data_IF_137080827571
#
_entry.id   IF_137080827571
#
_cell.length_a   1.000
_cell.length_b   1.000
_cell.length_c   1.000
_cell.angle_alpha   90.00
_cell.angle_beta   90.00
_cell.angle_gamma   90.00
#
_symmetry.space_group_name_H-M   'P 1'
#
loop_
_entity.id
_entity.type
_entity.pdbx_description
1 polymer ?
#
# COMPACT_ATOMS: atom_id res chain seq x y z
N UNK A 1 -11.86 2.87 1.49
CA UNK A 1 -12.72 2.56 0.78
C UNK A 1 -12.64 1.03 0.07
N UNK A 2 -11.18 0.75 -0.08
CA UNK A 2 -11.17 -0.71 -0.69
C UNK A 2 -11.11 -1.23 0.48
N UNK A 3 -11.24 -1.25 1.76
CA UNK A 3 -11.22 -2.44 2.98
C UNK A 3 -12.94 -2.41 3.29
N UNK A 4 -14.09 -1.34 2.92
CA UNK A 4 -15.00 -1.36 3.04
C UNK A 4 -15.58 -2.56 1.95
N UNK A 5 -15.39 -2.44 0.56
CA UNK A 5 -15.41 -3.51 -0.13
C UNK A 5 -14.99 -4.63 0.15
N UNK A 6 -14.31 -4.32 0.13
CA UNK A 6 -13.40 -6.33 0.52
C UNK A 6 -14.40 -6.81 1.65
N UNK A 7 -14.58 -5.99 2.78
CA UNK A 7 -15.77 -6.37 3.92
C UNK A 7 -16.97 -7.25 3.60
N UNK A 8 -17.28 -5.94 2.60
CA UNK A 8 -18.64 -6.37 1.99
C UNK A 8 -18.97 -7.64 1.15
N UNK A 9 -18.11 -7.68 0.12
CA UNK A 9 -18.02 -8.81 -0.69
C UNK A 9 -17.65 -10.29 0.18
N UNK A 10 -16.81 -10.36 0.70
CA UNK A 10 -16.32 -11.24 1.86
C UNK A 10 -17.24 -11.65 2.60
N UNK A 11 -18.20 -10.50 3.76
CA UNK A 11 -19.12 -10.77 4.13
C UNK A 11 -20.42 -11.64 3.54
N UNK A 12 -20.71 -11.17 2.15
CA UNK A 12 -21.90 -12.73 1.57
C UNK A 12 -21.00 -13.49 0.95
N UNK A 13 -20.03 -13.86 1.08
CA UNK A 13 -19.13 -15.34 0.93
C UNK A 13 -19.04 -16.19 2.08
N UNK A 14 -20.03 -15.35 3.45
CA UNK A 14 -19.84 -16.17 4.73
C UNK A 14 -18.76 -15.58 5.51
N UNK A 15 -17.77 -14.84 5.68
CA UNK A 15 -16.88 -14.15 6.65
C UNK A 15 -17.48 -13.54 7.53
N UNK A 16 -17.39 -13.94 8.91
CA UNK A 16 -17.96 -12.93 9.67
C UNK A 16 -17.04 -11.97 10.14
N UNK A 17 -17.01 -10.69 10.08
CA UNK A 17 -16.20 -9.74 11.16
C UNK A 17 -16.25 -9.22 12.03
N UNK A 18 -15.47 -9.06 13.26
CA UNK A 18 -15.70 -8.42 14.50
C UNK A 18 -14.35 -7.56 14.45
N UNK A 19 -15.01 -5.87 13.91
CA UNK A 19 -13.81 -4.94 14.14
C UNK A 19 -14.11 -4.55 15.40
N UNK A 20 -13.17 -3.90 15.25
CA UNK A 20 -13.06 -2.25 16.62
C UNK A 20 -12.81 -4.00 17.95
N UNK A 21 -12.52 -4.66 17.72
CA UNK A 21 -12.33 -5.70 19.07
C UNK A 21 -10.91 -5.96 18.89
N UNK A 22 -10.46 -6.42 19.95
CA UNK A 22 -9.11 -6.84 20.26
C UNK A 22 -9.66 -8.46 20.86
N UNK A 23 -8.20 -9.66 20.64
CA UNK A 23 -8.57 -10.70 21.25
C UNK A 23 -7.74 -10.78 22.40
N UNK A 24 -8.30 -10.98 23.36
CA UNK A 24 -7.90 -11.01 25.32
C UNK A 24 -7.08 -12.53 25.59
N UNK A 25 -7.94 -13.41 25.19
CA UNK A 25 -7.16 -14.93 25.07
C UNK A 25 -7.46 -15.64 24.36
N UNK A 26 -6.69 -16.94 24.13
CA UNK A 26 -7.04 -18.34 23.58
C UNK A 26 -6.68 -19.11 24.47
N UNK A 27 -7.93 -19.98 24.78
CA UNK A 27 -7.84 -21.10 25.60
C UNK A 27 -8.08 -22.44 24.56
N UNK A 28 -7.16 -23.53 23.97
CA UNK A 28 -7.25 -24.06 22.98
C UNK A 28 -7.77 -23.74 21.58
N UNK A 29 -9.27 -24.15 21.61
CA UNK A 29 -10.10 -23.87 20.71
C UNK A 29 -11.18 -22.18 21.18
N UNK A 30 -10.80 -22.28 22.56
CA UNK A 30 -11.80 -21.13 22.87
C UNK A 30 -10.94 -19.45 22.61
N UNK A 31 -11.77 -18.49 22.14
CA UNK A 31 -11.27 -17.65 21.94
C UNK A 31 -12.31 -16.64 22.55
N UNK A 32 -11.40 -15.41 23.51
CA UNK A 32 -12.19 -14.59 24.36
C UNK A 32 -11.83 -13.59 23.90
N UNK A 33 -12.79 -12.38 23.83
CA UNK A 33 -12.71 -11.07 22.96
C UNK A 33 -12.58 -9.94 23.66
N UNK A 34 -12.19 -8.79 23.66
CA UNK A 34 -12.28 -7.56 24.49
C UNK A 34 -13.80 -7.04 25.06
N UNK A 35 -14.82 -7.37 24.43
CA UNK A 35 -16.03 -6.85 24.05
C UNK A 35 -16.76 -7.92 25.29
N UNK A 36 -16.06 -8.86 25.97
CA UNK A 36 -16.69 -10.19 27.12
C UNK A 36 -17.43 -11.02 26.38
N UNK A 37 -17.30 -11.03 24.64
CA UNK A 37 -17.54 -12.04 23.86
C UNK A 37 -16.74 -13.51 23.94
N UNK A 38 -17.14 -14.76 23.99
CA UNK A 38 -16.30 -15.37 23.29
C UNK A 38 -16.50 -16.66 22.55
N UNK A 39 -16.24 -17.39 21.65
CA UNK A 39 -16.72 -18.06 20.69
C UNK A 39 -15.53 -19.31 20.71
N UNK A 40 -15.68 -20.57 19.95
CA UNK A 40 -15.04 -21.60 19.92
C UNK A 40 -14.54 -21.90 18.31
N UNK A 41 -13.53 -22.35 17.91
CA UNK A 41 -12.78 -22.73 16.74
C UNK A 41 -12.19 -23.45 16.51
N UNK A 42 -12.03 -24.41 15.36
CA UNK A 42 -11.33 -25.62 14.73
C UNK A 42 -10.24 -25.02 15.15
N UNK A 43 -9.81 -24.06 14.89
CA UNK A 43 -8.39 -23.63 13.87
C UNK A 43 -8.03 -22.27 14.57
N UNK A 44 -7.40 -21.64 14.95
CA UNK A 44 -7.24 -20.01 15.09
C UNK A 44 -5.45 -19.72 14.37
N UNK A 45 -5.70 -18.86 13.24
CA UNK A 45 -4.71 -17.95 12.68
C UNK A 45 -4.13 -16.79 12.98
N UNK A 46 -3.18 -16.67 13.75
CA UNK A 46 -2.42 -15.65 14.51
C UNK A 46 -1.78 -14.79 13.24
N UNK A 47 -2.08 -13.50 12.82
CA UNK A 47 -1.67 -12.86 11.82
C UNK A 47 -1.72 -11.10 12.18
N UNK A 48 -1.46 -10.73 13.58
CA UNK A 48 -1.26 -9.41 13.76
C UNK A 48 -0.44 -8.55 13.34
N UNK A 49 0.39 -8.70 12.90
CA UNK A 49 1.72 -7.72 12.55
C UNK A 49 3.20 -8.62 12.58
N UNK A 50 4.07 -7.87 12.18
CA UNK A 50 5.26 -8.33 12.28
C UNK A 50 6.22 -7.27 13.55
N UNK A 51 7.51 -7.90 13.88
CA UNK A 51 8.25 -7.19 14.91
C UNK A 51 9.85 -7.72 14.55
N UNK A 52 10.53 -6.60 14.12
CA UNK A 52 11.75 -6.89 13.90
C UNK A 52 12.74 -7.79 14.86
N UNK A 53 13.41 -8.52 14.32
CA UNK A 53 14.48 -8.93 15.40
C UNK A 53 15.63 -8.58 15.45
N UNK A 54 15.93 -7.84 16.13
CA UNK A 54 16.79 -7.08 16.62
C UNK A 54 17.94 -7.10 18.14
N UNK A 55 17.16 -8.41 18.61
CA UNK A 55 17.52 -8.46 19.92
C UNK A 55 18.57 -9.45 19.83
N UNK A 56 19.49 -8.92 20.83
CA UNK A 56 20.63 -9.99 21.05
C UNK A 56 21.96 -10.35 19.58
N UNK A 57 22.13 -9.18 19.02
CA UNK A 57 23.14 -9.30 17.84
C UNK A 57 23.86 -8.19 17.96
N UNK A 58 24.14 -7.66 19.65
CA UNK A 58 25.22 -7.15 19.60
C UNK A 58 25.46 -5.59 19.35
N UNK A 59 23.94 -4.98 18.91
CA UNK A 59 23.30 -3.59 18.23
C UNK A 59 23.89 -2.35 19.73
N UNK A 60 23.84 -2.82 20.59
CA UNK A 60 24.27 -2.22 21.57
C UNK A 60 24.92 -1.94 22.59
N UNK A 61 25.85 -2.69 22.15
CA UNK A 61 27.38 -3.23 22.15
C UNK A 61 28.30 -2.13 21.61
N UNK A 62 27.65 -2.15 20.11
CA UNK A 62 28.37 -1.04 19.53
C UNK A 62 27.87 0.31 19.66
N UNK A 63 26.51 0.87 20.40
CA UNK A 63 26.13 1.79 20.90
C UNK A 63 25.20 2.27 19.36
N UNK A 64 24.27 1.61 18.97
CA UNK A 64 23.25 1.64 17.86
C UNK A 64 21.93 1.55 18.66
N UNK A 65 21.33 3.01 19.20
CA UNK A 65 19.94 2.46 19.80
C UNK A 65 18.82 1.75 19.04
N UNK A 66 17.72 0.96 19.54
CA UNK A 66 16.53 0.14 19.01
C UNK A 66 15.81 0.80 20.02
N UNK A 67 14.84 1.47 19.14
CA UNK A 67 13.53 1.87 19.81
C UNK A 67 12.53 0.83 18.95
N UNK A 68 11.80 -0.02 20.43
CA UNK A 68 11.06 -1.35 19.84
C UNK A 68 10.90 -2.36 18.80
N UNK A 69 12.90 -2.35 18.68
CA UNK A 69 13.12 -3.42 17.75
C UNK A 69 13.83 -2.86 16.71
N UNK A 70 13.09 -1.58 16.17
CA UNK A 70 13.87 -0.90 14.88
C UNK A 70 14.63 0.48 14.88
N UNK A 71 15.67 0.27 13.85
CA UNK A 71 16.98 0.96 13.39
C UNK A 71 16.59 2.43 13.11
N UNK A 72 16.91 3.03 13.76
CA UNK A 72 16.94 4.54 13.35
C UNK A 72 17.92 4.90 12.17
N UNK A 73 18.00 5.47 11.15
CA UNK A 73 18.71 5.48 9.67
C UNK A 73 18.35 7.13 9.50
N UNK A 74 19.60 7.35 8.57
CA UNK A 74 19.30 8.67 7.45
C UNK A 74 18.80 8.44 6.21
N UNK A 75 17.21 8.13 5.89
CA UNK A 75 16.95 7.54 4.71
C UNK A 75 17.10 8.12 3.36
N UNK A 76 17.75 9.08 2.87
CA UNK A 76 19.01 9.24 2.10
C UNK A 76 19.94 8.14 1.91
N UNK A 77 20.37 7.77 2.60
CA UNK A 77 21.60 7.02 2.97
C UNK A 77 21.58 5.43 3.18
N UNK A 78 20.67 5.19 3.97
CA UNK A 78 20.42 4.30 4.94
C UNK A 78 21.38 4.05 6.00
N UNK A 79 22.48 4.84 6.45
CA UNK A 79 23.52 4.92 7.32
C UNK A 79 22.73 4.99 8.67
N UNK A 80 23.21 4.35 9.83
CA UNK A 80 22.87 4.36 11.26
C UNK A 80 23.49 5.66 11.82
N UNK A 81 23.41 5.93 12.99
CA UNK A 81 24.11 6.85 13.68
C UNK A 81 25.62 6.81 14.08
N UNK A 82 26.16 4.68 13.64
CA UNK A 82 27.76 4.72 12.90
C UNK A 82 27.93 5.00 11.83
N UNK A 83 28.94 5.42 11.60
CA UNK A 83 29.65 6.36 9.73
C UNK A 83 29.59 4.72 9.34
N UNK A 84 29.63 3.67 9.50
CA UNK A 84 30.29 2.41 8.75
C UNK A 84 29.03 1.44 8.77
N UNK A 85 27.99 1.54 9.38
CA UNK A 85 26.91 0.38 9.95
C UNK A 85 25.79 1.13 8.85
N UNK A 86 25.04 0.18 8.55
CA UNK A 86 24.03 0.24 7.42
C UNK A 86 22.63 -0.36 8.08
N UNK A 87 21.36 0.15 8.20
CA UNK A 87 20.36 -1.08 8.34
C UNK A 87 19.23 -0.45 7.14
N UNK A 88 18.86 -1.66 6.43
CA UNK A 88 17.91 -1.67 5.81
C UNK A 88 16.30 -2.55 5.86
N UNK A 89 15.63 -2.67 4.94
CA UNK A 89 14.56 -3.78 5.30
C UNK A 89 13.91 -3.50 6.50
N UNK A 90 13.11 -4.31 7.02
CA UNK A 90 12.05 -4.43 7.72
C UNK A 90 12.44 -4.41 8.99
N UNK A 91 13.78 -3.90 9.42
CA UNK A 91 14.39 -3.23 10.82
C UNK A 91 14.50 -2.02 11.19
N UNK A 92 14.09 -1.44 9.55
CA UNK A 92 14.17 0.73 9.78
C UNK A 92 13.10 0.98 10.31
N UNK A 93 13.36 2.08 11.18
CA UNK A 93 12.25 3.04 11.78
C UNK A 93 11.82 3.61 10.40
N UNK A 94 9.82 4.08 10.85
CA UNK A 94 9.57 4.00 10.19
C UNK A 94 9.13 4.61 8.34
N UNK A 95 10.00 3.34 7.69
CA UNK A 95 9.66 2.30 6.65
C UNK A 95 8.48 1.49 6.88
N UNK A 96 8.20 1.56 5.04
CA UNK A 96 7.19 -0.46 5.13
C UNK A 96 8.01 -1.38 4.97
N UNK A 97 7.99 -2.38 6.17
CA UNK A 97 8.04 -3.36 6.18
C UNK A 97 7.83 -4.66 4.62
N UNK A 98 7.75 -4.40 3.40
CA UNK A 98 8.27 -4.95 2.12
C UNK A 98 8.96 -5.20 1.72
N UNK A 99 9.45 -6.56 1.26
CA UNK A 99 10.33 -7.03 0.44
C UNK A 99 10.81 -5.92 -0.56
N UNK A 100 9.70 -5.68 -1.81
CA UNK A 100 10.37 -4.59 -2.60
C UNK A 100 10.97 -3.60 -2.67
N UNK A 101 10.62 -3.15 -0.88
CA UNK A 101 11.48 -1.33 -0.44
C UNK A 101 12.81 -1.78 -0.09
N UNK A 102 12.41 -3.17 0.87
CA UNK A 102 14.19 -3.79 1.40
C UNK A 102 15.24 -3.46 -0.33
N UNK A 103 14.46 -4.32 -1.40
CA UNK A 103 15.19 -4.43 -2.50
C UNK A 103 15.75 -2.69 -2.75
N UNK A 104 15.14 -1.66 -2.88
CA UNK A 104 15.50 -0.77 -3.02
C UNK A 104 16.33 -0.17 -2.14
N UNK A 105 15.90 -0.04 -1.17
CA UNK A 105 16.78 0.31 0.15
C UNK A 105 18.69 -0.12 0.35
N UNK A 106 18.65 -1.58 -0.12
CA UNK A 106 19.80 -1.97 -0.66
C UNK A 106 20.49 -1.76 -1.67
N UNK A 107 19.73 -1.45 -2.86
CA UNK A 107 20.42 -0.56 -4.01
C UNK A 107 20.89 0.99 -3.34
N UNK A 108 20.09 1.67 -2.70
CA UNK A 108 20.58 2.91 -2.16
C UNK A 108 21.27 2.95 -1.26
N UNK A 109 21.56 2.08 -0.04
CA UNK A 109 23.08 1.90 1.08
C UNK A 109 24.07 1.39 -0.06
N UNK A 110 23.62 0.76 -0.78
CA UNK A 110 25.05 0.19 -1.59
C UNK A 110 25.67 1.18 -2.72
N UNK A 111 24.64 1.77 -3.10
CA UNK A 111 25.38 2.88 -3.79
C UNK A 111 26.42 4.33 -2.92
N UNK A 112 25.75 4.57 -2.16
CA UNK A 112 26.59 5.23 -0.97
C UNK A 112 28.08 4.94 -0.33
N UNK A 113 27.82 3.80 -0.06
CA UNK A 113 29.15 2.82 0.23
C UNK A 113 29.86 2.81 -0.88
N UNK A 114 29.63 2.53 -2.41
CA UNK A 114 30.48 2.36 -2.94
C UNK A 114 30.89 3.86 -3.95
N UNK A 115 29.73 5.08 -4.06
CA UNK A 115 30.12 6.06 -4.78
C UNK A 115 30.08 7.55 -3.46
N UNK A 116 30.07 7.35 -2.28
CA UNK A 116 29.47 8.60 -1.01
C UNK A 116 28.18 9.06 -1.69
N UNK A 117 27.70 8.86 -2.95
CA UNK A 117 26.09 9.28 -3.88
C UNK A 117 25.00 9.46 -2.96
N UNK A 118 24.11 10.00 -2.97
CA UNK A 118 23.17 9.85 -2.51
C UNK A 118 22.08 9.47 -3.61
N UNK A 119 21.56 8.08 -3.24
CA UNK A 119 20.22 7.27 -3.71
C UNK A 119 18.80 7.16 -3.03
N UNK A 120 18.02 8.24 -2.67
CA UNK A 120 17.13 8.02 -1.88
C UNK A 120 15.75 6.75 -2.45
N UNK A 121 15.37 6.23 -1.77
CA UNK A 121 14.03 5.67 -2.46
C UNK A 121 13.39 6.55 -2.26
N UNK A 122 11.93 6.35 -3.20
CA UNK A 122 10.56 7.35 -3.02
C UNK A 122 9.95 6.75 -2.77
N UNK A 123 10.01 6.68 -1.13
CA UNK A 123 9.04 6.12 -0.50
C UNK A 123 7.26 6.83 -0.52
N UNK A 124 6.94 7.87 -1.36
CA UNK A 124 5.57 8.03 -2.12
C UNK A 124 4.95 7.41 -3.33
N UNK A 125 5.91 6.82 -3.49
CA UNK A 125 5.82 5.97 -4.15
C UNK A 125 5.50 4.95 -4.40
N UNK A 126 5.46 4.15 -3.73
CA UNK A 126 5.32 2.49 -2.70
C UNK A 126 4.04 1.91 -3.43
N UNK A 127 4.39 1.14 -3.70
CA UNK A 127 2.82 0.16 -3.96
C UNK A 127 2.85 -0.60 -3.19
N UNK A 128 1.51 -0.96 -2.28
CA UNK A 128 1.27 -1.73 -1.13
C UNK A 128 -0.27 -2.91 -2.46
N UNK A 129 0.05 -3.84 -2.00
CA UNK A 129 -0.69 -5.17 -2.61
C UNK A 129 -0.70 -6.08 -1.81
N UNK A 130 -2.32 -6.41 -1.18
CA UNK A 130 -3.10 -7.37 -0.44
C UNK A 130 -3.58 -8.70 -1.65
N UNK A 131 -3.12 -9.73 -1.49
CA UNK A 131 -3.42 -10.64 -2.70
C UNK A 131 -4.51 -11.23 -2.13
N UNK A 132 -5.73 -10.73 -2.39
CA UNK A 132 -7.07 -11.45 -1.99
C UNK A 132 -7.58 -11.51 -3.33
N UNK A 133 -9.18 -12.29 -3.13
CA UNK A 133 -9.64 -12.02 -3.95
C UNK A 133 -11.26 -11.28 -3.77
N UNK A 134 -11.05 -10.17 -4.19
CA UNK A 134 -10.66 -9.17 -5.23
C UNK A 134 -9.65 -8.64 -4.41
N UNK A 135 -8.40 -9.02 -5.55
CA UNK A 135 -7.09 -7.73 -4.91
C UNK A 135 -7.37 -6.78 -4.76
N UNK A 136 -6.78 -6.08 -3.65
CA UNK A 136 -6.38 -4.34 -3.31
C UNK A 136 -5.16 -3.95 -3.60
N UNK A 137 -4.73 -3.13 -3.98
CA UNK A 137 -3.61 -2.56 -4.30
C UNK A 137 -3.70 -0.68 -3.89
N UNK A 138 -2.49 -0.26 -3.39
CA UNK A 138 -2.62 1.21 -3.31
C UNK A 138 -1.71 1.63 -3.53
N UNK A 139 -1.38 3.28 -4.03
CA UNK A 139 -0.04 3.65 -4.03
C UNK A 139 -0.13 5.46 -3.62
N UNK A 140 0.81 5.71 -2.91
CA UNK A 140 0.91 7.27 -2.37
C UNK A 140 0.02 7.65 -1.52
N UNK A 141 -1.22 8.86 -1.32
CA UNK A 141 -1.89 9.23 -0.54
C UNK A 141 -3.43 8.31 -0.93
N UNK A 142 -4.11 8.45 -0.12
CA UNK A 142 -5.75 8.08 0.03
C UNK A 142 -6.13 9.47 0.72
N UNK A 143 -7.71 9.63 0.48
CA UNK A 143 -8.52 10.31 1.13
C UNK A 143 -8.17 10.34 2.30
N UNK A 144 -8.33 10.05 3.21
CA UNK A 144 -8.04 9.93 4.98
C UNK A 144 -6.22 10.35 5.09
N UNK A 145 -5.62 10.08 4.91
CA UNK A 145 -3.97 10.63 4.94
C UNK A 145 -3.49 11.98 4.08
N UNK A 146 -4.54 12.16 3.12
CA UNK A 146 -4.21 13.77 2.71
C UNK A 146 -5.40 14.51 3.73
N UNK A 147 -6.35 13.97 4.33
CA UNK A 147 -7.00 14.73 5.46
C UNK A 147 -6.08 15.21 6.41
N UNK A 148 -5.54 14.02 6.74
CA UNK A 148 -4.69 14.20 7.92
C UNK A 148 -3.35 15.28 7.86
N UNK A 149 -3.11 15.41 6.53
CA UNK A 149 -1.99 16.12 6.09
C UNK A 149 -2.41 17.61 5.79
N UNK A 150 -3.74 17.99 5.71
CA UNK A 150 -5.01 18.94 5.86
C UNK A 150 -4.49 19.72 4.27
N UNK A 151 -4.52 18.05 3.57
CA UNK A 151 -4.43 18.91 1.96
C UNK A 151 -5.37 18.55 0.99
N UNK A 152 -5.64 19.37 0.12
CA UNK A 152 -6.66 19.77 -0.62
C UNK A 152 -6.82 18.50 -1.85
N UNK A 153 -7.52 17.50 -1.79
CA UNK A 153 -7.66 17.17 -3.49
C UNK A 153 -8.19 16.73 -4.18
N UNK A 154 -8.57 16.30 -5.35
CA UNK A 154 -9.56 16.12 -6.50
C UNK A 154 -9.65 14.54 -6.13
N UNK A 155 -10.08 13.79 -6.54
CA UNK A 155 -10.82 12.59 -6.75
C UNK A 155 -11.92 12.28 -7.41
N UNK A 156 -10.90 10.98 -8.67
CA UNK A 156 -12.29 10.20 -9.15
C UNK A 156 -12.26 9.06 -9.19
N UNK A 157 -13.20 8.09 -9.33
CA UNK A 157 -13.39 6.68 -9.32
C UNK A 157 -13.93 6.13 -10.55
N UNK A 158 -13.58 4.57 -11.01
CA UNK A 158 -14.15 3.87 -12.19
C UNK A 158 -14.68 2.44 -11.52
N UNK A 159 -15.77 2.23 -12.00
CA UNK A 159 -16.25 0.73 -11.62
C UNK A 159 -15.58 -0.09 -12.75
N UNK A 160 -15.42 -1.33 -12.28
CA UNK A 160 -14.87 -2.44 -13.31
C UNK A 160 -16.48 -3.25 -14.00
N UNK A 161 -17.44 -2.93 -13.45
CA UNK A 161 -18.79 -3.02 -13.82
C UNK A 161 -18.94 -2.19 -15.42
N UNK A 162 -18.27 -1.26 -15.48
CA UNK A 162 -18.26 -0.42 -17.05
C UNK A 162 -16.98 -1.21 -18.10
N UNK A 163 -16.15 -1.81 -17.34
CA UNK A 163 -14.71 -2.34 -18.35
C UNK A 163 -15.30 -3.87 -18.82
N UNK A 164 -15.44 -3.70 -20.48
CA UNK A 164 -15.79 -5.19 -21.09
C UNK A 164 -14.77 -6.23 -20.83
N UNK A 165 -13.35 -5.62 -20.82
CA UNK A 165 -12.57 -6.86 -20.08
C UNK A 165 -12.91 -7.60 -19.30
N UNK A 166 -12.92 -6.84 -17.94
CA UNK A 166 -13.72 -7.34 -16.87
C UNK A 166 -15.27 -8.07 -16.78
N UNK A 167 -15.88 -7.51 -17.70
CA UNK A 167 -17.02 -8.38 -18.05
C UNK A 167 -17.09 -9.68 -18.75
N UNK A 168 -16.03 -9.15 -19.78
CA UNK A 168 -15.55 -10.86 -20.19
C UNK A 168 -14.96 -12.20 -19.20
N UNK A 169 -14.71 -11.30 -18.77
CA UNK A 169 -13.49 -12.18 -17.69
C UNK A 169 -14.68 -13.01 -16.23
N UNK A 170 -15.56 -12.32 -16.55
CA UNK A 170 -16.83 -12.39 -15.09
C UNK A 170 -16.22 -12.12 -13.59
N UNK A 171 -15.53 -10.73 -13.50
CA UNK A 171 -14.74 -10.54 -12.67
C UNK A 171 -14.84 -8.94 -12.60
N UNK A 172 -16.30 -8.61 -12.90
CA UNK A 172 -16.52 -6.98 -12.57
C UNK A 172 -16.60 -6.37 -11.53
N UNK A 173 -16.50 -6.91 -10.60
CA UNK A 173 -16.33 -6.15 -9.04
C UNK A 173 -15.38 -5.42 -8.57
N UNK A 174 -15.41 -4.48 -7.66
CA UNK A 174 -14.68 -3.30 -7.78
C UNK A 174 -14.11 -2.19 -8.34
N UNK A 175 -13.44 -1.25 -8.21
CA UNK A 175 -12.93 -0.03 -8.43
C UNK A 175 -11.68 0.48 -8.87
N UNK A 176 -11.25 1.46 -9.37
CA UNK A 176 -10.14 2.21 -9.38
C UNK A 176 -10.22 3.60 -9.19
N UNK A 177 -9.55 4.22 -8.00
CA UNK A 177 -9.88 5.63 -7.53
C UNK A 177 -8.41 6.21 -7.79
N UNK A 178 -8.44 7.61 -8.84
CA UNK A 178 -6.83 8.52 -8.57
C UNK A 178 -7.36 9.87 -7.73
N UNK A 179 -6.35 10.29 -6.60
CA UNK A 179 -6.37 11.28 -6.25
C UNK A 179 -5.21 12.34 -6.60
N UNK A 180 -5.88 13.51 -7.05
CA UNK A 180 -4.42 14.50 -7.75
C UNK A 180 -4.76 15.48 -6.64
N UNK A 181 -3.53 16.56 -6.19
CA UNK A 181 -3.83 17.68 -5.44
C UNK A 181 -4.79 18.91 -6.22
N UNK A 182 -5.06 19.50 -5.44
CA UNK A 182 -6.31 20.70 -6.15
C UNK A 182 -5.31 21.82 -7.29
N UNK A 183 -5.75 21.42 -8.46
CA UNK A 183 -4.52 22.17 -9.63
C UNK A 183 -3.24 21.44 -9.89
N UNK A 184 -2.60 20.69 -9.33
CA UNK A 184 -1.56 19.63 -9.08
C UNK A 184 -1.63 17.95 -9.42
N UNK A 185 -0.50 17.55 -9.25
CA UNK A 185 -0.14 16.54 -9.74
C UNK A 185 -0.88 15.28 -9.06
N UNK A 186 -0.73 13.51 -10.15
CA UNK A 186 -1.65 12.99 -9.21
C UNK A 186 -0.57 12.20 -7.95
N UNK A 187 -1.45 12.30 -6.68
CA UNK A 187 -0.71 12.01 -5.26
C UNK A 187 -0.94 11.25 -5.14
N UNK A 188 -2.14 10.27 -5.19
CA UNK A 188 -1.90 8.76 -4.88
C UNK A 188 -3.30 7.99 -5.77
N UNK A 189 -3.40 6.57 -5.61
CA UNK A 189 -4.48 5.80 -6.45
C UNK A 189 -4.64 4.63 -5.64
N UNK A 190 -5.54 4.27 -5.94
CA UNK A 190 -6.37 2.60 -5.32
C UNK A 190 -6.94 1.66 -6.07
N UNK A 191 -6.64 0.64 -5.98
CA UNK A 191 -7.34 -0.26 -7.13
C UNK A 191 -7.72 -1.85 -5.94
N UNK A 192 -9.52 -1.63 -6.29
CA UNK A 192 -9.71 -3.11 -5.94
C UNK A 192 -10.59 -3.69 -6.99
N UNK A 193 -10.21 -4.90 -7.25
CA UNK A 193 -10.63 -5.72 -8.12
C UNK A 193 -9.55 -6.63 -9.11
N UNK A 194 -9.74 -7.00 -9.97
CA UNK A 194 -9.04 -8.24 -10.95
C UNK A 194 -7.64 -7.69 -11.42
N UNK A 195 -6.39 -8.28 -10.57
CA UNK A 195 -5.18 -7.86 -11.73
C UNK A 195 -4.96 -6.55 -10.58
N UNK A 196 -5.44 -5.53 -9.67
CA UNK A 196 -4.96 -5.02 -8.64
C UNK A 196 -3.25 -4.55 -8.68
N UNK A 197 -3.23 -5.62 -8.13
CA UNK A 197 -1.66 -5.78 -8.16
C UNK A 197 -0.88 -5.53 -9.25
N UNK A 198 -0.86 -5.94 -10.42
CA UNK A 198 -0.23 -5.72 -11.89
C UNK A 198 -0.83 -3.66 -12.16
N UNK A 199 -1.96 -3.67 -12.01
CA UNK A 199 -2.82 -2.44 -12.40
C UNK A 199 -2.01 -1.37 -11.41
N UNK A 200 -1.46 -1.51 -10.39
CA UNK A 200 -0.86 -0.20 -9.65
C UNK A 200 0.13 0.44 -10.01
N UNK A 201 1.21 -0.61 -10.59
CA UNK A 201 2.37 -0.20 -11.44
C UNK A 201 2.31 1.23 -12.62
N UNK A 202 1.23 1.14 -12.81
CA UNK A 202 0.88 2.09 -13.89
C UNK A 202 0.45 3.36 -13.08
N UNK A 203 -0.01 3.45 -12.32
CA UNK A 203 -0.48 4.70 -11.32
C UNK A 203 1.00 4.98 -10.33
N UNK A 204 1.81 3.82 -10.03
CA UNK A 204 2.73 4.39 -9.00
C UNK A 204 3.68 5.03 -9.96
N UNK A 205 4.12 4.60 -11.44
CA UNK A 205 5.05 5.26 -12.36
C UNK A 205 4.21 7.22 -12.17
N UNK A 206 2.67 7.12 -12.29
CA UNK A 206 2.32 8.55 -12.35
C UNK A 206 2.21 9.34 -10.68
N UNK A 207 2.18 8.79 -10.08
CA UNK A 207 3.03 9.08 -8.94
C UNK A 207 4.19 9.45 -8.25
N UNK A 208 5.13 8.94 -8.74
CA UNK A 208 6.13 8.86 -8.65
C UNK A 208 7.43 10.02 -9.53
N UNK A 209 6.37 10.26 -10.89
CA UNK A 209 6.89 11.11 -11.72
C UNK A 209 5.99 12.45 -11.89
N UNK A 210 5.18 12.60 -10.69
CA UNK A 210 4.06 13.74 -10.26
C UNK A 210 3.55 14.14 -11.82
N UNK A 211 3.48 13.15 -12.55
CA UNK A 211 2.06 13.58 -13.25
C UNK A 211 0.52 13.95 -13.39
N UNK A 212 0.68 15.22 -14.11
CA UNK A 212 -0.82 15.87 -14.21
C UNK A 212 -1.66 15.30 -14.43
N UNK A 213 -2.98 15.34 -14.05
CA UNK A 213 -4.15 14.25 -14.92
C UNK A 213 -4.59 14.73 -16.03
N UNK A 214 -4.22 15.67 -16.78
CA UNK A 214 -4.58 16.46 -18.03
C UNK A 214 -3.45 15.60 -18.78
N UNK A 215 -2.27 15.40 -18.72
CA UNK A 215 -1.42 14.75 -19.42
C UNK A 215 -1.52 13.46 -19.14
N UNK A 216 -1.34 12.83 -18.17
CA UNK A 216 -1.76 11.35 -18.11
C UNK A 216 -2.91 10.79 -18.81
N UNK A 217 -4.09 11.42 -18.98
CA UNK A 217 -5.91 11.37 -19.45
C UNK A 217 -5.42 11.55 -21.17
N UNK A 218 -4.39 11.91 -21.74
CA UNK A 218 -4.06 12.06 -23.67
C UNK A 218 -3.65 10.35 -23.49
N UNK A 219 -2.98 9.56 -22.52
CA UNK A 219 -2.78 8.30 -22.95
C UNK A 219 -3.72 7.16 -23.50
N UNK A 220 -3.82 6.77 -24.44
CA UNK A 220 -4.55 5.49 -25.21
C UNK A 220 -4.44 4.15 -24.61
N UNK A 221 -5.23 3.30 -23.84
CA UNK A 221 -5.28 2.67 -23.24
C UNK A 221 -5.79 1.01 -24.37
N UNK A 222 -5.21 0.18 -24.38
CA UNK A 222 -5.81 -1.12 -25.48
C UNK A 222 -7.34 -1.40 -24.95
N UNK A 223 -8.33 -1.70 -26.38
CA UNK A 223 -9.02 -2.26 -26.07
C UNK A 223 -9.18 -3.71 -26.69
N UNK A 224 -9.69 -4.68 -25.46
CA UNK A 224 -10.24 -4.56 -24.38
C UNK A 224 -8.92 -5.06 -23.11
N UNK A 225 -9.13 -4.29 -22.60
CA UNK A 225 -8.05 -4.53 -21.36
C UNK A 225 -8.70 -3.86 -20.36
N UNK A 226 -8.17 -4.30 -18.45
CA UNK A 226 -8.58 -3.84 -17.34
C UNK A 226 -8.20 -2.43 -17.00
N UNK A 227 -7.24 -1.95 -17.56
CA UNK A 227 -6.24 -0.98 -17.65
C UNK A 227 -6.92 0.33 -18.21
N UNK A 228 -8.46 0.26 -19.03
CA UNK A 228 -9.29 1.28 -18.93
C UNK A 228 -10.25 1.56 -18.11
N UNK A 229 -9.90 1.01 -17.03
CA UNK A 229 -10.69 1.28 -15.88
C UNK A 229 -9.55 2.99 -15.08
N UNK A 230 -7.74 2.72 -15.55
CA UNK A 230 -7.41 3.69 -15.04
C UNK A 230 -7.66 4.67 -16.04
N UNK A 231 -7.53 5.13 -17.27
CA UNK A 231 -8.13 5.69 -18.33
C UNK A 231 -9.40 6.36 -17.74
N UNK A 232 -10.60 5.64 -17.70
CA UNK A 232 -11.53 6.67 -17.43
C UNK A 232 -11.69 7.20 -15.91
N UNK A 233 -10.66 6.45 -15.22
CA UNK A 233 -10.46 7.69 -14.22
C UNK A 233 -9.62 8.69 -13.92
N UNK A 234 -8.91 8.49 -15.07
CA UNK A 234 -7.93 9.82 -15.62
C UNK A 234 -8.77 10.79 -15.95
N UNK A 235 -9.14 10.69 -17.12
CA UNK A 235 -9.96 11.45 -18.17
C UNK A 235 -11.72 11.99 -17.07
N UNK A 236 -11.82 11.04 -16.47
CA UNK A 236 -12.37 11.73 -15.30
C UNK A 236 -12.16 12.88 -13.96
N UNK A 237 -11.09 13.10 -13.89
CA UNK A 237 -9.96 13.86 -13.21
C UNK A 237 -9.92 15.11 -13.58
N UNK A 238 -9.98 14.72 -14.82
CA UNK A 238 -9.37 15.90 -15.47
C UNK A 238 -10.93 17.28 -16.50
N UNK A 239 -12.30 16.06 -16.02
CA UNK A 239 -13.17 16.51 -16.29
C UNK A 239 -13.78 16.47 -18.13
N UNK A 240 -12.96 15.40 -18.08
CA UNK A 240 -13.27 14.62 -20.19
C UNK A 240 -13.67 13.34 -19.46
N UNK A 241 -14.38 12.46 -18.30
CA UNK A 241 -15.04 11.58 -18.33
C UNK A 241 -16.14 10.89 -19.20
N UNK A 242 -15.75 9.67 -19.92
CA UNK A 242 -16.73 9.39 -20.71
C UNK A 242 -17.74 8.76 -20.47
N UNK A 243 -17.92 8.12 -19.44
CA UNK A 243 -18.85 7.32 -18.64
C UNK A 243 -19.01 7.44 -17.48
#
# INVERSE_FOLDING_TARGET
VGSEMCIRDRSKRGVNFKLGTSVESINYKKVSFSDGESDNFDCVLVAVGREPLTQNIGLEEIGIKVNKGFIKTNLDTLQTEIENIYALGDIVEDTPQLAHVAFAEAVSSVTHIATGENNPVNYNAIPYVVYTRPELAEVGLNSDKAKELGMKINQSQHGFAGIGRAMIQNQNQGLVKVYSEENGPIVGASVCGPAAGEMIHELMYMVGWEALPDEASEFIHAHPTLSEAIGESLMSLSGRGLH
#
